data_IF_974068711728
#
_entry.id   IF_974068711728
#
_cell.length_a   1.000
_cell.length_b   1.000
_cell.length_c   1.000
_cell.angle_alpha   90.00
_cell.angle_beta   90.00
_cell.angle_gamma   90.00
#
_symmetry.space_group_name_H-M   'P 1'
#
loop_
_entity.id
_entity.type
_entity.pdbx_description
1 polymer ?
#
# COMPACT_ATOMS: atom_id res chain seq x y z
N UNK A 1 23.13 -18.67 -12.52
CA UNK A 1 22.48 -17.51 -13.63
C UNK A 1 21.00 -17.49 -14.08
N UNK A 2 20.48 -18.55 -13.76
CA UNK A 2 18.80 -19.01 -13.57
C UNK A 2 18.04 -18.85 -12.73
N UNK A 3 18.66 -18.09 -11.33
CA UNK A 3 18.31 -17.34 -9.90
C UNK A 3 17.70 -15.87 -10.03
N UNK A 4 18.50 -15.47 -11.06
CA UNK A 4 18.59 -13.94 -10.89
C UNK A 4 17.46 -13.41 -11.81
N UNK A 5 17.41 -14.31 -13.22
CA UNK A 5 16.39 -14.35 -13.92
C UNK A 5 14.83 -14.44 -13.55
N UNK A 6 15.01 -15.71 -12.69
CA UNK A 6 13.55 -15.90 -12.39
C UNK A 6 12.46 -14.39 -11.35
N UNK A 7 14.13 -14.12 -10.57
CA UNK A 7 13.72 -13.11 -9.67
C UNK A 7 13.14 -11.78 -10.57
N UNK A 8 14.12 -11.39 -11.12
CA UNK A 8 13.49 -10.12 -12.22
C UNK A 8 12.22 -10.21 -13.04
N UNK A 9 11.95 -11.59 -13.17
CA UNK A 9 10.16 -12.00 -14.00
C UNK A 9 9.50 -11.88 -13.32
N UNK A 10 9.71 -12.23 -12.01
CA UNK A 10 8.71 -12.32 -10.61
C UNK A 10 8.66 -10.98 -10.10
N UNK A 11 9.58 -9.96 -10.27
CA UNK A 11 9.09 -8.72 -9.85
C UNK A 11 8.74 -8.02 -10.92
N UNK A 12 8.58 -8.17 -12.10
CA UNK A 12 8.11 -7.36 -13.04
C UNK A 12 5.98 -8.27 -12.89
N UNK A 13 6.15 -9.30 -13.15
CA UNK A 13 4.76 -9.72 -12.76
C UNK A 13 4.48 -9.71 -11.68
N UNK A 14 4.91 -9.29 -10.08
CA UNK A 14 4.39 -8.66 -8.58
C UNK A 14 4.33 -7.00 -9.41
N UNK A 15 4.85 -6.45 -10.29
CA UNK A 15 4.61 -5.03 -10.65
C UNK A 15 3.34 -4.78 -10.97
N UNK A 16 2.97 -5.83 -12.35
CA UNK A 16 2.29 -5.97 -12.92
C UNK A 16 0.52 -6.17 -12.25
N UNK A 17 0.65 -7.44 -11.45
CA UNK A 17 -0.54 -7.37 -10.66
C UNK A 17 -1.26 -6.54 -9.50
N UNK A 18 -0.32 -5.67 -8.93
CA UNK A 18 -0.18 -4.19 -8.38
C UNK A 18 -1.03 -3.04 -9.20
N UNK A 19 -0.26 -3.08 -10.67
CA UNK A 19 -0.88 -2.06 -11.52
C UNK A 19 -2.85 -2.70 -12.11
N UNK A 20 -3.34 -3.47 -12.35
CA UNK A 20 -3.96 -4.15 -12.01
C UNK A 20 -4.75 -3.53 -11.05
N UNK A 21 -4.96 -3.05 -9.77
CA UNK A 21 -5.63 -2.57 -8.77
C UNK A 21 -5.73 -0.65 -9.18
N UNK A 22 -5.11 -0.14 -9.84
CA UNK A 22 -4.81 1.05 -9.94
C UNK A 22 -6.36 1.18 -10.50
N UNK A 23 -6.67 2.48 -9.64
CA UNK A 23 -8.18 3.21 -9.86
C UNK A 23 -9.27 3.07 -8.75
N UNK A 24 -8.46 1.98 -8.02
CA UNK A 24 -9.79 1.15 -7.16
C UNK A 24 -9.42 1.49 -5.90
N UNK A 25 -10.23 0.85 -4.69
CA UNK A 25 -10.22 1.04 -3.40
C UNK A 25 -9.89 -0.04 -2.92
N UNK A 26 -9.13 -0.06 -2.47
CA UNK A 26 -8.60 -1.54 -0.99
C UNK A 26 -9.26 -1.30 -0.12
N UNK A 27 -10.62 -2.06 1.03
CA UNK A 27 -10.83 -1.65 2.16
C UNK A 27 -10.69 -2.77 3.05
N UNK A 28 -10.27 -2.40 4.30
CA UNK A 28 -10.17 -3.02 5.53
C UNK A 28 -11.17 -3.87 5.86
N UNK A 29 -11.12 -5.11 6.33
CA UNK A 29 -12.38 -5.75 6.74
C UNK A 29 -11.88 -6.83 7.88
N UNK A 30 -12.56 -7.02 8.61
CA UNK A 30 -12.50 -7.85 9.69
C UNK A 30 -13.15 -8.71 10.07
N UNK A 31 -13.73 -9.40 9.15
CA UNK A 31 -14.87 -10.74 9.01
C UNK A 31 -15.27 -10.81 7.56
N UNK A 32 -15.75 -12.24 7.31
CA UNK A 32 -16.22 -12.30 5.96
C UNK A 32 -17.43 -11.78 5.54
N UNK A 33 -18.44 -11.13 6.15
CA UNK A 33 -19.78 -10.66 5.78
C UNK A 33 -19.14 -8.92 5.50
N UNK A 34 -18.23 -8.31 6.13
CA UNK A 34 -17.63 -7.55 5.82
C UNK A 34 -16.81 -7.03 4.60
N UNK A 35 -16.11 -8.23 4.28
CA UNK A 35 -15.49 -8.44 3.01
C UNK A 35 -16.20 -8.71 1.80
N UNK A 36 -17.20 -9.26 2.17
CA UNK A 36 -18.64 -9.69 0.36
C UNK A 36 -19.26 -8.28 0.79
N UNK A 37 -19.62 -7.47 1.73
CA UNK A 37 -20.42 -6.03 1.36
C UNK A 37 -18.81 -5.13 0.84
N UNK A 38 -17.47 -5.22 1.10
CA UNK A 38 -16.65 -4.66 0.00
C UNK A 38 -16.52 -5.13 -1.21
N UNK A 39 -16.42 -6.04 -1.29
CA UNK A 39 -16.72 -6.76 -3.03
C UNK A 39 -17.96 -6.44 -3.58
N UNK A 40 -19.10 -6.48 -3.00
CA UNK A 40 -20.38 -6.20 -3.62
C UNK A 40 -20.61 -4.58 -3.85
N UNK A 41 -19.82 -3.53 -3.02
CA UNK A 41 -19.48 -2.06 -3.33
C UNK A 41 -18.62 -1.94 -4.39
N UNK A 42 -18.10 -3.26 -4.47
CA UNK A 42 -17.01 -2.52 -6.29
C UNK A 42 -15.17 -2.59 -5.32
N UNK A 43 -15.01 -2.65 -4.29
CA UNK A 43 -13.12 -2.69 -4.00
C UNK A 43 -12.82 -3.82 -4.48
N UNK A 44 -11.34 -3.28 -5.49
CA UNK A 44 -10.48 -4.37 -6.24
C UNK A 44 -10.20 -5.00 -5.35
N UNK A 45 -9.99 -4.46 -4.14
CA UNK A 45 -9.15 -5.89 -2.95
C UNK A 45 -9.33 -5.48 -1.64
N UNK A 46 -9.42 -6.44 -0.55
CA UNK A 46 -9.33 -6.01 0.82
C UNK A 46 -7.99 -6.34 1.71
N UNK A 47 -8.83 -5.76 2.46
CA UNK A 47 -7.47 -6.26 3.84
C UNK A 47 -7.56 -6.80 4.92
N UNK A 48 -7.26 -7.71 5.25
CA UNK A 48 -7.89 -8.84 5.80
C UNK A 48 -6.88 -8.23 7.24
N UNK A 49 -7.71 -8.34 8.34
CA UNK A 49 -7.43 -7.46 9.77
C UNK A 49 -8.24 -8.16 10.68
N UNK A 50 -7.96 -8.47 11.78
CA UNK A 50 -8.55 -8.66 13.00
C UNK A 50 -9.16 -7.29 13.66
N UNK A 51 -7.98 -6.35 13.56
CA UNK A 51 -8.40 -4.86 14.35
C UNK A 51 -8.23 -3.90 13.28
N UNK A 52 -9.23 -2.98 13.22
CA UNK A 52 -8.63 -2.00 12.14
C UNK A 52 -7.70 -1.23 12.44
N UNK A 53 -7.51 -0.24 12.30
CA UNK A 53 -6.27 0.64 12.31
C UNK A 53 -6.23 1.79 13.97
N UNK A 54 -7.48 1.81 13.42
CA UNK A 54 -7.90 3.01 15.20
C UNK A 54 -8.81 2.23 16.31
N UNK A 55 -8.51 0.68 16.20
CA UNK A 55 -9.09 0.27 17.34
C UNK A 55 -7.77 -0.87 17.79
N UNK A 56 -6.40 -0.67 16.88
CA UNK A 56 -5.07 -0.58 17.17
C UNK A 56 -4.63 0.61 18.47
N UNK A 57 -4.70 1.54 17.57
CA UNK A 57 -4.23 2.86 18.23
C UNK A 57 -5.16 2.42 19.94
N UNK A 58 -6.43 2.57 19.49
CA UNK A 58 -7.22 2.57 20.88
C UNK A 58 -6.74 1.38 22.23
N UNK A 59 -6.12 0.26 21.85
CA UNK A 59 -6.36 -0.59 22.78
C UNK A 59 -4.65 -0.65 23.02
N UNK A 60 -3.65 -0.28 22.10
CA UNK A 60 -1.92 -0.26 22.81
C UNK A 60 -1.74 -1.05 22.56
N UNK A 61 -0.47 -1.25 23.30
CA UNK A 61 0.12 -2.41 23.08
C UNK A 61 1.11 -3.09 21.81
N UNK A 62 1.44 -4.12 21.97
CA UNK A 62 2.02 -4.70 20.39
C UNK A 62 1.11 -5.40 19.49
N UNK A 63 0.79 -4.76 18.33
CA UNK A 63 0.11 -5.20 16.78
C UNK A 63 0.56 -6.09 16.11
N UNK A 64 0.34 -7.11 15.93
CA UNK A 64 0.94 -8.48 14.78
C UNK A 64 -0.03 -8.88 13.87
N UNK A 65 0.46 -9.30 13.03
CA UNK A 65 0.04 -9.90 11.83
C UNK A 65 -1.21 -10.76 12.41
N UNK A 66 -2.41 -10.35 11.58
CA UNK A 66 -4.16 -11.77 11.70
C UNK A 66 -3.81 -12.68 11.91
N UNK A 67 -5.03 -13.31 12.91
CA UNK A 67 -4.60 -15.28 12.74
C UNK A 67 -5.04 -15.37 11.45
N UNK A 68 -4.54 -16.76 10.90
CA UNK A 68 -4.06 -17.12 9.69
C UNK A 68 -5.68 -17.93 9.52
N UNK A 69 -6.26 -18.45 10.30
CA UNK A 69 -7.74 -18.80 10.33
C UNK A 69 -8.20 -17.83 9.80
N UNK A 70 -9.13 -16.43 10.54
CA UNK A 70 -9.35 -15.37 9.76
C UNK A 70 -9.10 -14.96 8.56
N UNK A 71 -7.71 -15.12 8.27
CA UNK A 71 -7.42 -14.69 6.91
C UNK A 71 -7.91 -15.29 5.94
N UNK A 72 -7.90 -17.01 5.71
CA UNK A 72 -9.08 -18.04 5.31
C UNK A 72 -9.85 -18.12 5.51
N UNK A 73 -10.85 -17.37 6.42
CA UNK A 73 -12.25 -17.30 6.20
C UNK A 73 -12.44 -15.94 5.31
N UNK A 74 -11.96 -14.97 5.30
CA UNK A 74 -11.92 -13.79 4.23
C UNK A 74 -11.97 -14.48 2.76
N UNK A 75 -10.65 -14.90 2.71
CA UNK A 75 -10.21 -15.26 1.47
C UNK A 75 -11.02 -16.40 0.75
N UNK A 76 -11.71 -16.86 1.66
CA UNK A 76 -13.19 -18.02 1.11
C UNK A 76 -14.33 -17.39 1.09
N UNK A 77 -14.73 -15.86 1.39
CA UNK A 77 -15.94 -15.34 1.13
C UNK A 77 -15.86 -14.42 0.31
N UNK A 78 -15.05 -14.15 -0.75
CA UNK A 78 -14.41 -13.13 -1.71
C UNK A 78 -13.75 -13.92 -2.73
N UNK A 79 -14.30 -13.29 -3.98
CA UNK A 79 -13.39 -13.78 -5.35
C UNK A 79 -12.45 -12.48 -5.70
N UNK A 80 -12.19 -11.51 -5.07
CA UNK A 80 -11.68 -10.04 -4.80
C UNK A 80 -10.07 -10.94 -4.27
N UNK A 81 -8.82 -9.81 -5.02
CA UNK A 81 -7.70 -10.32 -4.01
C UNK A 81 -7.82 -9.70 -2.65
N UNK A 82 -6.79 -10.72 -1.68
CA UNK A 82 -7.14 -10.82 -0.11
C UNK A 82 -5.68 -10.02 0.00
N UNK A 83 -5.58 -9.12 1.09
CA UNK A 83 -4.33 -8.89 1.35
C UNK A 83 -4.02 -9.12 2.43
N UNK A 84 -3.03 -8.80 3.33
CA UNK A 84 -2.64 -9.41 4.87
C UNK A 84 -1.21 -8.43 5.43
N UNK A 85 -1.52 -7.77 6.25
CA UNK A 85 -0.39 -7.23 6.84
C UNK A 85 0.90 -8.01 7.82
N UNK A 86 1.59 -7.57 7.72
CA UNK A 86 3.13 -8.09 8.45
C UNK A 86 4.04 -6.77 9.32
N UNK A 87 4.40 -7.13 9.84
CA UNK A 87 5.47 -6.17 11.09
C UNK A 87 6.60 -5.52 10.30
N UNK A 88 7.01 -4.69 9.78
CA UNK A 88 8.42 -4.51 9.83
C UNK A 88 9.43 -5.33 9.79
N UNK A 89 10.09 -6.07 9.13
CA UNK A 89 10.88 -6.91 9.28
C UNK A 89 11.09 -8.40 9.70
N UNK A 90 9.94 -8.60 9.58
CA UNK A 90 9.04 -9.96 10.13
C UNK A 90 9.07 -10.97 9.07
N UNK A 91 10.23 -11.35 8.51
CA UNK A 91 9.85 -12.12 7.63
C UNK A 91 9.49 -13.64 7.84
N UNK A 92 9.27 -13.88 9.23
CA UNK A 92 8.59 -14.71 9.12
C UNK A 92 7.22 -14.64 8.96
N UNK A 93 6.89 -13.93 9.50
CA UNK A 93 5.14 -13.34 9.51
C UNK A 93 5.03 -13.53 7.62
N UNK A 94 5.97 -12.71 6.64
CA UNK A 94 5.76 -13.21 5.71
C UNK A 94 6.15 -14.13 4.86
N UNK A 95 6.27 -14.86 5.81
CA UNK A 95 6.68 -16.58 5.35
C UNK A 95 5.56 -17.16 5.40
N UNK A 96 4.85 -16.91 6.59
CA UNK A 96 3.82 -17.69 6.72
C UNK A 96 2.36 -17.10 5.68
N UNK A 97 1.82 -15.91 5.41
CA UNK A 97 1.84 -15.07 4.71
C UNK A 97 1.31 -16.01 3.56
N UNK A 98 2.81 -16.19 2.54
CA UNK A 98 3.06 -16.49 1.44
C UNK A 98 2.26 -17.87 1.58
N UNK A 99 2.73 -18.70 2.65
CA UNK A 99 2.08 -20.14 2.44
C UNK A 99 0.36 -20.37 2.63
N UNK A 100 0.05 -19.11 3.32
CA UNK A 100 -1.37 -19.18 3.23
C UNK A 100 -1.81 -18.77 1.64
N UNK A 101 -1.47 -18.51 0.61
CA UNK A 101 -1.09 -18.05 -0.74
C UNK A 101 -2.38 -16.83 -0.97
N UNK A 102 -1.67 -16.29 0.39
CA UNK A 102 -2.06 -14.15 0.59
C UNK A 102 -1.83 -13.64 -1.09
N UNK A 103 -2.82 -12.83 -2.11
CA UNK A 103 -2.58 -12.09 -2.75
C UNK A 103 -1.21 -11.23 -2.93
N UNK A 104 -1.67 -10.00 -1.84
CA UNK A 104 -0.25 -9.01 -1.60
C UNK A 104 -0.37 -9.40 0.18
N UNK A 105 0.94 -8.89 0.12
CA UNK A 105 1.31 -8.62 2.15
C UNK A 105 1.73 -7.12 2.21
N UNK A 106 1.01 -6.35 2.86
CA UNK A 106 1.35 -4.99 3.37
C UNK A 106 2.39 -5.14 4.19
N UNK A 107 3.86 -4.48 4.43
CA UNK A 107 4.90 -4.65 5.27
C UNK A 107 4.73 -3.32 6.27
N UNK A 108 3.51 -3.39 7.15
CA UNK A 108 3.22 -2.50 7.47
C UNK A 108 3.52 -1.66 8.97
N UNK A 109 3.83 -0.29 8.84
CA UNK A 109 4.06 0.61 9.74
C UNK A 109 2.67 0.70 11.12
N UNK A 110 1.54 0.24 10.45
CA UNK A 110 0.55 0.08 11.18
C UNK A 110 0.27 -1.04 12.41
N UNK A 111 1.06 -2.12 12.46
CA UNK A 111 1.66 -2.60 13.14
C UNK A 111 2.82 -2.26 13.64
N UNK A 112 3.13 -3.15 14.98
CA UNK A 112 4.09 -3.10 15.84
C UNK A 112 5.55 -3.40 14.85
N UNK A 113 6.59 -2.60 14.83
CA UNK A 113 7.57 -3.25 13.96
C UNK A 113 8.10 -4.28 15.08
N UNK A 114 9.12 -5.03 14.21
CA UNK A 114 9.71 -6.49 14.50
C UNK A 114 11.23 -6.07 14.73
N UNK A 115 11.84 -5.40 13.80
CA UNK A 115 12.83 -4.43 13.41
C UNK A 115 12.54 -3.49 13.11
N UNK A 116 13.63 -2.41 13.86
CA UNK A 116 13.83 -1.09 13.72
C UNK A 116 14.73 -0.19 12.85
N UNK A 117 15.27 -1.22 12.06
CA UNK A 117 16.69 -0.93 10.87
C UNK A 117 16.56 -1.19 9.92
N UNK A 118 15.93 -2.56 9.91
CA UNK A 118 16.07 -3.46 8.43
C UNK A 118 14.70 -3.65 8.14
N UNK A 119 14.09 -3.37 6.95
CA UNK A 119 12.79 -4.24 5.92
C UNK A 119 13.05 -5.65 5.75
N UNK A 120 11.78 -6.21 5.09
CA UNK A 120 11.68 -7.61 4.09
C UNK A 120 13.22 -7.60 3.58
N UNK A 121 13.80 -8.43 2.95
CA UNK A 121 14.16 -8.66 1.48
C UNK A 121 13.30 -9.20 0.72
N UNK A 122 12.32 -8.22 0.42
CA UNK A 122 10.92 -8.92 -0.42
C UNK A 122 11.70 -9.63 -2.06
N UNK A 123 12.66 -9.92 -2.64
CA UNK A 123 13.19 -10.01 -3.70
C UNK A 123 13.06 -11.81 -3.35
N UNK A 124 12.90 -12.61 -1.90
CA UNK A 124 13.14 -13.70 -1.83
C UNK A 124 11.97 -14.24 -1.75
N UNK A 125 10.29 -13.69 -1.67
CA UNK A 125 8.99 -13.21 -1.62
C UNK A 125 8.55 -13.76 -3.33
N UNK A 126 7.54 -14.71 -3.57
CA UNK A 126 6.83 -14.96 -4.69
C UNK A 126 5.56 -13.82 -4.37
N UNK A 127 5.09 -13.54 -3.86
CA UNK A 127 3.69 -13.00 -3.16
C UNK A 127 4.14 -11.25 -3.65
N UNK A 128 3.66 -10.15 -4.05
CA UNK A 128 3.49 -8.99 -4.22
C UNK A 128 3.81 -8.34 -2.86
N UNK A 129 4.77 -7.25 -2.75
CA UNK A 129 4.76 -6.46 -1.42
C UNK A 129 4.47 -5.08 -1.43
N UNK A 130 3.29 -4.70 -0.61
CA UNK A 130 3.01 -3.06 -0.61
C UNK A 130 3.94 -2.83 1.15
N UNK A 131 4.15 -1.23 0.47
CA UNK A 131 4.68 -0.66 1.43
C UNK A 131 4.25 0.96 1.68
N UNK A 132 4.37 1.35 2.83
CA UNK A 132 4.58 2.86 3.44
C UNK A 132 5.34 3.87 2.81
N UNK A 133 5.31 4.77 2.60
CA UNK A 133 6.28 5.91 2.57
C UNK A 133 6.03 7.21 2.54
N UNK A 134 6.88 8.34 2.81
CA UNK A 134 6.32 9.67 3.33
C UNK A 134 6.75 11.01 2.68
N UNK A 135 7.92 10.12 1.24
CA UNK A 135 8.52 11.01 0.76
C UNK A 135 9.06 9.92 -0.70
N UNK A 136 9.96 10.54 -1.46
CA UNK A 136 10.47 10.24 -2.73
C UNK A 136 11.61 8.80 -1.99
N UNK A 137 12.34 9.20 -1.54
CA UNK A 137 13.66 8.81 -0.97
C UNK A 137 13.20 7.82 -0.20
N UNK A 138 12.03 7.45 0.50
CA UNK A 138 11.49 6.40 1.65
C UNK A 138 10.79 5.62 0.45
N UNK A 139 10.67 5.71 -0.41
CA UNK A 139 9.77 4.72 -2.00
C UNK A 139 10.81 4.09 -2.61
N UNK A 140 11.69 4.95 -2.90
CA UNK A 140 12.61 4.14 -3.96
C UNK A 140 13.26 3.50 -3.06
N UNK A 141 13.70 3.41 -1.67
CA UNK A 141 14.47 1.86 -1.19
C UNK A 141 13.41 1.24 -0.84
N UNK A 142 12.25 1.19 -0.50
CA UNK A 142 11.10 -0.13 -0.44
C UNK A 142 11.14 -0.32 -1.91
N UNK A 143 11.25 0.20 -2.87
CA UNK A 143 11.02 -0.14 -4.14
C UNK A 143 12.66 -0.94 -4.79
N UNK A 144 13.31 -0.47 -3.99
CA UNK A 144 14.73 -1.38 -4.44
C UNK A 144 15.15 -2.72 -3.45
N UNK A 145 14.11 -2.79 -2.26
CA UNK A 145 14.09 -3.88 -1.74
C UNK A 145 13.37 -4.81 -2.27
N UNK A 146 12.28 -4.61 -3.37
CA UNK A 146 11.30 -5.29 -3.77
C UNK A 146 9.80 -4.81 -3.95
N UNK A 147 9.66 -3.83 -3.11
CA UNK A 147 8.05 -3.37 -3.10
C UNK A 147 7.54 -3.36 -4.26
N UNK A 148 6.34 -3.62 -4.94
CA UNK A 148 5.42 -3.47 -6.00
C UNK A 148 4.64 -2.30 -6.23
N UNK A 149 4.49 -2.36 -5.10
CA UNK A 149 3.07 -0.87 -4.20
C UNK A 149 3.67 -0.17 -3.42
N UNK A 150 3.68 1.02 -3.68
CA UNK A 150 3.78 2.34 -2.74
C UNK A 150 2.33 2.60 -2.18
N UNK A 151 2.28 2.92 -0.57
CA UNK A 151 0.98 4.02 -1.04
C UNK A 151 1.72 5.51 0.71
N UNK A 152 0.70 6.51 0.81
CA UNK A 152 1.21 7.24 1.51
C UNK A 152 1.28 6.45 3.23
N UNK A 153 1.68 6.91 4.28
CA UNK A 153 2.02 6.84 5.49
C UNK A 153 0.42 7.27 6.08
N UNK A 154 0.24 8.52 6.03
CA UNK A 154 -0.51 9.27 6.49
C UNK A 154 -1.28 8.96 8.38
N UNK A 155 -1.76 8.96 9.20
CA UNK A 155 -2.31 8.77 9.64
C UNK A 155 -3.63 7.72 9.63
N UNK A 156 -3.37 6.56 9.95
CA UNK A 156 -4.15 5.52 9.67
C UNK A 156 -5.34 5.32 10.79
N UNK A 157 -6.64 5.56 11.05
CA UNK A 157 -7.67 5.26 11.71
C UNK A 157 -8.22 6.31 12.69
N UNK A 158 -7.36 7.77 12.22
CA UNK A 158 -7.76 8.82 13.17
C UNK A 158 -9.18 9.43 11.94
N UNK A 159 -9.35 9.72 10.93
CA UNK A 159 -10.12 10.10 9.64
C UNK A 159 -9.66 11.38 9.53
N UNK A 160 -8.45 11.60 9.43
CA UNK A 160 -7.71 13.00 9.27
C UNK A 160 -6.66 12.47 8.16
N UNK A 161 -7.09 13.50 6.85
CA UNK A 161 -6.28 12.87 5.99
C UNK A 161 -4.95 13.79 5.23
N UNK A 162 -5.16 15.11 6.69
CA UNK A 162 -3.67 15.83 6.29
C UNK A 162 -2.38 15.32 6.07
N UNK A 163 -2.40 13.94 6.39
CA UNK A 163 -0.57 13.90 6.56
C UNK A 163 -0.63 12.55 5.51
N UNK A 164 -1.40 11.94 5.37
CA UNK A 164 -1.80 11.25 3.55
C UNK A 164 -1.34 12.37 2.16
N UNK A 165 -2.03 13.61 2.42
CA UNK A 165 -2.30 14.83 1.36
C UNK A 165 -1.03 15.22 1.44
N UNK A 166 -0.04 15.61 2.98
CA UNK A 166 1.33 16.17 2.98
C UNK A 166 2.34 15.40 2.14
N UNK A 167 2.36 13.80 2.43
CA UNK A 167 3.02 12.64 1.86
C UNK A 167 2.87 12.45 -0.03
N UNK A 168 1.49 12.56 -0.47
CA UNK A 168 1.60 12.41 -1.49
C UNK A 168 1.44 13.71 -2.09
N UNK A 169 1.88 15.33 -1.93
CA UNK A 169 2.17 16.24 -2.47
C UNK A 169 3.89 16.72 -2.82
N UNK A 170 4.28 15.84 -1.16
CA UNK A 170 5.38 15.78 -1.38
C UNK A 170 6.85 14.87 -2.34
N UNK A 171 5.91 13.30 -2.22
CA UNK A 171 6.15 12.99 -3.00
C UNK A 171 6.33 13.46 -4.83
N UNK A 172 5.20 14.25 -4.90
CA UNK A 172 5.13 14.57 -6.38
C UNK A 172 5.97 15.61 -6.26
N UNK A 173 6.03 16.66 -5.60
CA UNK A 173 6.71 17.68 -5.93
C UNK A 173 8.72 17.30 -5.75
N UNK A 174 9.03 16.20 -5.11
CA UNK A 174 10.39 15.25 -5.44
C UNK A 174 10.58 14.97 -6.86
N UNK A 175 9.24 13.82 -7.07
CA UNK A 175 9.54 13.66 -8.22
C UNK A 175 9.90 14.62 -9.43
N UNK A 176 8.82 16.02 -9.36
CA UNK A 176 8.92 16.99 -10.37
C UNK A 176 10.68 17.33 -10.32
N UNK A 177 10.96 17.62 -9.06
CA UNK A 177 12.69 18.10 -9.06
C UNK A 177 13.49 17.36 -9.56
N UNK A 178 13.38 16.10 -9.20
CA UNK A 178 14.09 14.75 -9.71
C UNK A 178 14.05 15.47 -11.61
N UNK A 179 12.84 14.93 -12.02
CA UNK A 179 12.72 15.48 -13.76
C UNK A 179 13.10 16.40 -14.12
N UNK A 180 13.12 17.51 -13.56
CA UNK A 180 13.89 18.85 -13.82
C UNK A 180 15.56 19.41 -13.62
N UNK A 181 16.10 18.07 -13.28
CA UNK A 181 17.75 17.79 -12.99
C UNK A 181 18.32 18.07 -14.34
N UNK A 182 19.58 18.05 -14.43
CA UNK A 182 20.43 17.64 -15.57
C UNK A 182 20.91 16.09 -15.45
N UNK A 183 21.27 15.40 -16.51
CA UNK A 183 21.33 14.19 -16.27
C UNK A 183 22.40 13.93 -15.29
N UNK A 184 24.02 14.94 -15.21
CA UNK A 184 25.17 15.03 -14.76
C UNK A 184 24.98 14.81 -12.93
N UNK A 185 23.73 15.50 -12.94
CA UNK A 185 23.14 15.94 -10.97
C UNK A 185 22.72 14.34 -10.49
N UNK A 186 22.06 13.23 -11.25
CA UNK A 186 21.26 12.36 -11.02
C UNK A 186 22.64 11.36 -10.05
N UNK A 187 23.98 11.38 -9.70
CA UNK A 187 24.43 10.40 -9.11
C UNK A 187 24.29 11.50 -8.00
N UNK A 188 24.47 12.24 -7.52
CA UNK A 188 24.47 13.22 -6.53
C UNK A 188 23.00 13.38 -5.44
N UNK A 189 21.95 12.83 -6.77
CA UNK A 189 20.80 12.74 -6.36
C UNK A 189 20.45 11.59 -5.97
N UNK A 190 20.74 10.50 -6.04
CA UNK A 190 20.63 9.13 -5.91
C UNK A 190 21.29 9.42 -4.40
N UNK A 191 22.84 9.48 -4.43
CA UNK A 191 23.61 9.34 -2.88
C UNK A 191 22.93 10.44 -2.06
N UNK A 192 22.11 11.13 -2.42
CA UNK A 192 21.30 12.30 -1.59
C UNK A 192 20.24 11.61 -0.88
N UNK A 193 19.54 11.11 -2.06
CA UNK A 193 18.30 9.98 -1.26
C UNK A 193 18.70 8.36 -0.85
N UNK A 194 19.79 7.82 -1.00
CA UNK A 194 20.33 6.90 -0.20
C UNK A 194 19.35 6.03 -1.35
N UNK A 195 19.58 6.09 -2.71
CA UNK A 195 18.60 5.14 -3.28
C UNK A 195 19.79 4.68 -4.40
N UNK A 196 19.63 3.10 -5.18
CA UNK A 196 20.04 3.12 -6.75
C UNK A 196 20.02 3.78 -7.43
N UNK A 197 21.02 4.06 -8.31
CA UNK A 197 21.23 5.30 -9.50
C UNK A 197 20.24 5.20 -10.30
N UNK A 198 20.25 3.76 -10.92
CA UNK A 198 18.66 3.46 -11.88
C UNK A 198 17.31 3.79 -11.73
N UNK A 199 16.94 3.86 -10.21
CA UNK A 199 15.71 4.12 -9.87
C UNK A 199 15.56 5.45 -9.69
N UNK A 200 16.93 6.31 -9.45
CA UNK A 200 16.85 8.16 -9.85
C UNK A 200 16.44 8.48 -11.12
N UNK A 201 17.14 7.96 -12.29
CA UNK A 201 17.37 7.75 -13.48
C UNK A 201 15.76 7.36 -14.32
N UNK A 202 14.99 6.03 -13.15
CA UNK A 202 13.85 5.95 -13.68
C UNK A 202 13.14 7.02 -13.60
N UNK A 203 12.88 7.35 -12.36
CA UNK A 203 11.98 9.04 -11.76
C UNK A 203 12.49 10.42 -13.07
N UNK A 204 13.35 10.56 -12.99
CA UNK A 204 14.11 11.33 -14.13
C UNK A 204 13.84 11.05 -15.65
N UNK A 205 13.29 10.00 -16.11
CA UNK A 205 13.08 10.03 -17.66
C UNK A 205 11.63 9.90 -17.71
N UNK A 206 10.93 8.78 -16.53
CA UNK A 206 9.29 8.70 -16.49
C UNK A 206 8.04 9.09 -15.88
N UNK A 207 9.23 10.43 -15.16
CA UNK A 207 8.48 11.25 -14.28
C UNK A 207 7.48 10.96 -13.67
N UNK A 208 7.57 9.52 -13.12
CA UNK A 208 6.45 8.85 -11.70
C UNK A 208 7.59 7.86 -11.51
N UNK A 209 7.09 7.14 -10.48
CA UNK A 209 7.62 6.05 -9.83
C UNK A 209 7.22 4.63 -10.53
N UNK A 210 7.98 3.32 -10.69
CA UNK A 210 7.61 2.24 -11.20
C UNK A 210 6.83 1.61 -11.26
N UNK A 211 6.44 1.43 -9.85
CA UNK A 211 5.49 1.04 -8.94
C UNK A 211 4.20 1.99 -8.94
N UNK A 212 2.57 1.37 -8.53
CA UNK A 212 1.58 2.02 -8.68
C UNK A 212 1.84 2.99 -7.28
N UNK A 213 1.52 4.00 -6.64
CA UNK A 213 1.23 5.00 -5.28
C UNK A 213 -0.03 5.43 -5.01
N UNK A 214 -0.53 4.38 -3.95
CA UNK A 214 -1.89 4.99 -3.76
C UNK A 214 -2.27 5.50 -2.38
N UNK A 215 -2.92 6.08 -1.77
CA UNK A 215 -3.56 6.68 -1.03
C UNK A 215 -3.78 6.21 0.29
N UNK A 216 -3.45 6.09 1.52
CA UNK A 216 -3.61 5.39 2.37
C UNK A 216 -3.64 6.64 3.78
N UNK A 217 -4.17 6.20 4.94
CA UNK A 217 -3.99 6.46 6.10
C UNK A 217 -4.51 7.94 6.13
N UNK A 218 -5.90 8.05 7.19
CA UNK A 218 -6.91 8.85 6.65
C UNK A 218 -7.99 8.67 6.23
N UNK A 219 -8.20 8.51 4.82
CA UNK A 219 -9.26 8.90 4.14
C UNK A 219 -10.29 7.88 4.67
N UNK A 220 -11.30 9.09 4.44
CA UNK A 220 -12.75 8.45 5.50
C UNK A 220 -13.79 8.40 4.44
N UNK A 221 -13.76 9.38 3.84
CA UNK A 221 -15.17 10.07 3.11
C UNK A 221 -15.11 9.96 1.69
N UNK A 222 -15.93 10.00 0.57
CA UNK A 222 -15.72 10.26 -0.29
C UNK A 222 -15.08 11.15 -1.21
N UNK A 223 -14.92 12.41 -0.14
CA UNK A 223 -14.78 13.53 -0.53
C UNK A 223 -13.04 13.44 -0.39
N UNK A 224 -12.47 13.01 0.64
CA UNK A 224 -11.17 12.55 0.83
C UNK A 224 -10.57 11.63 -0.40
N UNK A 225 -11.30 11.09 -0.82
CA UNK A 225 -11.12 9.68 -1.59
C UNK A 225 -10.56 11.14 -2.95
N UNK A 226 -11.60 11.77 -3.09
CA UNK A 226 -11.65 12.42 -4.49
C UNK A 226 -10.36 13.73 -4.25
N UNK A 227 -10.37 13.90 -3.29
CA UNK A 227 -9.14 14.69 -2.84
C UNK A 227 -7.67 14.04 -3.54
N UNK A 228 -7.64 13.05 -2.71
CA UNK A 228 -6.15 12.13 -2.87
C UNK A 228 -6.61 11.29 -4.67
N UNK A 229 -7.46 11.16 -5.24
CA UNK A 229 -7.12 11.17 -6.94
C UNK A 229 -6.99 12.23 -7.50
N UNK A 230 -7.43 13.02 -6.84
CA UNK A 230 -6.62 14.70 -7.85
C UNK A 230 -5.72 15.02 -7.44
N UNK A 231 -5.11 14.52 -6.55
CA UNK A 231 -3.74 15.06 -6.12
C UNK A 231 -3.06 14.33 -6.51
N UNK A 232 -3.21 12.67 -7.76
CA UNK A 232 -2.55 12.30 -8.43
C UNK A 232 -2.69 10.58 -7.88
N UNK A 233 -3.05 10.27 -6.29
CA UNK A 233 -2.86 8.81 -6.37
C UNK A 233 -3.58 8.15 -7.27
N UNK A 234 -3.37 6.69 -7.32
CA UNK A 234 -3.66 6.05 -8.25
C UNK A 234 -4.18 4.72 -7.72
N UNK A 235 -5.09 5.21 -6.63
CA UNK A 235 -6.43 4.30 -5.90
C UNK A 235 -5.91 4.49 -4.49
N UNK A 236 -6.85 3.90 -3.59
CA UNK A 236 -7.15 4.49 -1.99
C UNK A 236 -7.20 3.27 -1.46
N UNK A 237 -6.51 3.26 -0.14
CA UNK A 237 -6.72 2.62 1.08
C UNK A 237 -7.78 3.17 2.38
N UNK A 238 -9.28 2.54 2.42
CA UNK A 238 -9.91 2.93 3.39
C UNK A 238 -9.98 1.92 4.62
N UNK A 239 -9.72 2.69 5.71
CA UNK A 239 -9.77 1.96 7.26
C UNK A 239 -11.06 2.12 7.43
N UNK A 240 -11.19 2.65 8.83
CA UNK A 240 -12.34 2.92 9.90
C UNK A 240 -13.61 3.47 9.26
N UNK A 241 -13.42 4.17 8.06
CA UNK A 241 -14.35 5.22 7.81
C UNK A 241 -15.48 4.40 6.71
N UNK A 242 -15.45 3.76 6.30
CA UNK A 242 -16.38 2.43 6.11
C UNK A 242 -17.36 1.84 7.25
N UNK A 243 -16.63 0.92 7.96
CA UNK A 243 -17.43 -0.58 8.66
C UNK A 243 -17.68 0.53 9.77
N UNK A 244 -17.32 1.26 10.18
CA UNK A 244 -17.78 2.41 11.39
C UNK A 244 -18.78 3.69 11.31
N UNK A 245 -19.31 3.23 10.17
CA UNK A 245 -20.65 4.47 9.51
C UNK A 245 -21.61 3.56 9.83
N UNK A 246 -23.06 4.67 9.58
CA UNK A 246 -23.92 4.33 9.90
C UNK A 246 -24.60 3.32 9.16
N UNK A 247 -23.97 3.51 7.94
CA UNK A 247 -24.55 2.40 6.43
C UNK A 247 -22.74 2.05 5.98
N UNK A 248 -22.23 1.21 6.06
CA UNK A 248 -21.35 0.93 5.60
C UNK A 248 -21.69 0.14 3.79
N UNK A 249 -22.54 -0.52 3.44
CA UNK A 249 -22.56 -0.61 2.37
C UNK A 249 -22.79 0.68 1.12
N UNK A 250 -23.70 1.86 1.91
CA UNK A 250 -23.86 3.15 1.30
C UNK A 250 -22.53 3.90 1.09
N UNK A 251 -21.76 3.57 2.46
CA UNK A 251 -20.07 4.10 2.26
C UNK A 251 -19.48 3.67 1.50
N UNK A 252 -19.30 2.60 0.95
CA UNK A 252 -18.13 1.72 0.36
C UNK A 252 -18.35 2.32 -1.23
N UNK A 253 -19.83 1.77 -1.49
CA UNK A 253 -20.29 2.08 -2.54
C UNK A 253 -19.58 3.88 -3.40
N UNK A 254 -20.14 4.62 -2.21
CA UNK A 254 -20.02 6.07 -2.60
C UNK A 254 -18.61 6.53 -2.72
N UNK A 255 -17.67 5.49 -1.78
CA UNK A 255 -15.92 5.40 -2.08
C UNK A 255 -15.82 5.36 -3.21
N UNK A 256 -15.97 4.12 -3.60
CA UNK A 256 -15.73 3.52 -5.23
C UNK A 256 -15.99 4.61 -6.22
N UNK A 257 -17.22 5.40 -5.70
CA UNK A 257 -17.64 6.26 -7.12
C UNK A 257 -17.02 7.32 -6.97
N UNK A 258 -16.66 8.09 -6.21
CA UNK A 258 -15.75 9.12 -5.93
C UNK A 258 -14.11 8.73 -6.69
N UNK A 259 -14.01 7.56 -5.99
CA UNK A 259 -12.96 7.08 -6.91
C UNK A 259 -12.88 6.91 -8.22
N UNK A 260 -13.86 6.57 -8.86
CA UNK A 260 -13.93 6.72 -10.26
C UNK A 260 -14.32 7.75 -11.01
N UNK A 261 -15.08 8.77 -10.70
CA UNK A 261 -15.39 9.72 -10.84
C UNK A 261 -15.06 11.37 -10.39
N UNK A 262 -13.32 11.13 -10.10
CA UNK A 262 -12.87 12.38 -9.59
C UNK A 262 -12.74 13.48 -10.08
N UNK A 263 -13.29 13.65 -11.40
CA UNK A 263 -12.70 14.74 -12.70
C UNK A 263 -14.15 15.29 -12.16
#
# INVERSE_FOLDING_TARGET
MSNINNTKEQYELNRELAQMLKGGVIMDVTNAEQAKTAEAAGACAVMALERIPADIRAAGGVARMSDPKLIREIQGAVSIPVMAKCRIGHFAEAQILQALEIDYIDESEVLSPADDIYHIDKTKFQVPFVCGAKNLGEALRRIAEGAAMIRTKGEPGTGDVVQAVHHMRLINSEIAAVAAKREDELFETAKQLQVPYDLVKYVHDHKKLPVVNFAAGGVATPADAALMMQLGAEGVFVGSGIFKSGNPAKRAAAIVQAVTNYN
#
